data_IF_650128854609
#
_entry.id   IF_650128854609
#
_cell.length_a   1.000
_cell.length_b   1.000
_cell.length_c   1.000
_cell.angle_alpha   90.00
_cell.angle_beta   90.00
_cell.angle_gamma   90.00
#
_symmetry.space_group_name_H-M   'P 1'
#
loop_
_entity.id
_entity.type
_entity.pdbx_description
1 polymer ?
#
# COMPACT_ATOMS: atom_id res chain seq x y z
N UNK A 1 -6.32 9.04 -4.94
CA UNK A 1 -7.74 8.23 -5.57
C UNK A 1 -7.98 8.40 -6.94
N UNK A 2 -8.38 9.79 -7.26
CA UNK A 2 -8.72 10.19 -8.36
C UNK A 2 -7.99 10.18 -9.32
N UNK A 3 -6.35 10.74 -9.19
CA UNK A 3 -5.75 10.32 -9.96
C UNK A 3 -5.65 8.34 -11.00
N UNK A 4 -5.39 7.76 -9.43
CA UNK A 4 -4.95 6.41 -9.97
C UNK A 4 -6.34 5.88 -10.90
N UNK A 5 -7.20 6.28 -10.15
CA UNK A 5 -9.00 5.84 -11.28
C UNK A 5 -8.18 6.14 -12.61
N UNK A 6 -8.19 7.44 -12.78
CA UNK A 6 -7.97 7.98 -14.00
C UNK A 6 -7.02 6.76 -15.11
N UNK A 7 -5.96 7.46 -14.28
CA UNK A 7 -4.64 6.38 -15.09
C UNK A 7 -5.08 4.95 -15.47
N UNK A 8 -5.33 4.48 -14.64
CA UNK A 8 -6.37 3.16 -14.61
C UNK A 8 -7.09 2.98 -15.61
N UNK A 9 -8.14 3.91 -15.72
CA UNK A 9 -9.39 4.33 -16.91
C UNK A 9 -8.59 4.23 -18.30
N UNK A 10 -7.70 5.46 -18.23
CA UNK A 10 -7.22 5.51 -19.30
C UNK A 10 -6.21 4.13 -19.85
N UNK A 11 -5.25 3.32 -19.26
CA UNK A 11 -4.48 2.25 -19.46
C UNK A 11 -5.86 1.27 -20.53
N UNK A 12 -7.16 1.01 -19.48
CA UNK A 12 -7.87 0.09 -19.87
C UNK A 12 -8.43 0.50 -21.54
N UNK A 13 -8.56 1.94 -21.60
CA UNK A 13 -9.03 2.19 -22.75
C UNK A 13 -8.31 2.13 -24.24
N UNK A 14 -6.64 2.65 -23.67
CA UNK A 14 -5.81 2.12 -24.77
C UNK A 14 -5.23 0.86 -24.94
N UNK A 15 -5.07 0.26 -23.82
CA UNK A 15 -4.11 -1.13 -24.12
C UNK A 15 -4.99 -2.42 -23.84
N UNK A 16 -6.59 -2.38 -23.48
CA UNK A 16 -7.46 -3.51 -22.51
C UNK A 16 -6.86 -3.71 -21.28
N UNK A 17 -5.98 -3.41 -20.99
CA UNK A 17 -4.97 -4.12 -19.52
C UNK A 17 -4.26 -2.82 -18.73
N UNK A 18 -4.28 -3.31 -17.61
CA UNK A 18 -3.68 -2.43 -16.40
C UNK A 18 -2.10 -3.05 -16.26
N UNK A 19 -0.72 -2.92 -16.48
CA UNK A 19 -0.08 -3.05 -16.59
C UNK A 19 0.67 -3.17 -15.10
N UNK A 20 1.51 -3.74 -14.70
CA UNK A 20 1.86 -3.80 -13.10
C UNK A 20 2.83 -2.94 -13.34
N UNK A 21 2.59 -2.01 -11.90
CA UNK A 21 3.21 -1.19 -11.82
C UNK A 21 3.45 0.30 -12.53
N UNK A 22 2.18 0.43 -13.71
CA UNK A 22 2.33 1.29 -14.13
C UNK A 22 1.35 2.47 -13.36
N UNK A 23 0.90 2.69 -12.41
CA UNK A 23 -0.12 2.92 -11.60
C UNK A 23 0.55 3.86 -10.79
N UNK A 24 1.23 4.91 -11.05
CA UNK A 24 1.90 6.12 -10.14
C UNK A 24 1.33 7.02 -9.37
N UNK A 25 -0.05 7.71 -9.61
CA UNK A 25 -0.72 8.64 -8.96
C UNK A 25 0.07 9.75 -9.59
N UNK A 26 -0.31 10.69 -8.35
CA UNK A 26 0.36 12.06 -8.39
C UNK A 26 2.01 12.23 -7.30
N UNK A 27 2.14 10.97 -7.14
CA UNK A 27 3.44 10.49 -6.26
C UNK A 27 4.55 10.54 -7.92
N UNK A 28 3.81 10.32 -9.16
CA UNK A 28 4.92 9.11 -9.74
C UNK A 28 5.41 8.29 -9.16
N UNK A 29 5.34 7.66 -8.26
CA UNK A 29 5.85 5.67 -7.63
C UNK A 29 4.82 5.66 -6.80
N UNK A 30 4.56 4.34 -7.52
CA UNK A 30 2.98 3.69 -6.93
C UNK A 30 3.20 3.07 -5.87
N UNK A 31 4.58 2.80 -4.91
CA UNK A 31 4.71 2.75 -3.47
C UNK A 31 4.52 3.79 -2.50
N UNK A 32 4.74 4.71 -2.94
CA UNK A 32 4.72 6.32 -2.07
C UNK A 32 3.10 6.32 -2.26
N UNK A 33 2.50 6.68 -3.89
CA UNK A 33 0.93 6.91 -3.78
C UNK A 33 0.36 5.34 -3.12
N UNK A 34 0.40 4.08 -2.92
CA UNK A 34 0.22 3.47 -2.18
C UNK A 34 -0.22 3.08 -0.42
N UNK A 35 1.23 4.05 0.14
CA UNK A 35 1.43 4.28 1.09
C UNK A 35 0.64 5.36 1.40
N UNK A 36 0.32 6.35 0.82
CA UNK A 36 0.01 7.31 1.03
C UNK A 36 -1.43 7.17 0.95
N UNK A 37 -1.70 6.37 0.43
CA UNK A 37 -3.11 5.93 0.67
C UNK A 37 -3.82 5.08 1.99
N UNK A 38 -2.95 4.08 2.10
CA UNK A 38 -2.82 2.85 2.80
C UNK A 38 -2.90 3.70 4.49
N UNK A 39 -2.17 4.59 4.84
CA UNK A 39 -1.54 5.69 5.96
C UNK A 39 -2.91 6.39 6.20
N UNK A 40 -4.01 6.71 5.41
CA UNK A 40 -5.29 7.43 5.60
C UNK A 40 -5.97 7.08 5.95
N UNK A 41 -5.86 5.32 5.85
CA UNK A 41 -7.07 4.18 6.32
C UNK A 41 -7.45 4.87 7.97
N UNK A 42 -6.41 4.64 8.65
CA UNK A 42 -6.77 4.51 10.42
C UNK A 42 -7.47 5.96 10.49
N UNK A 43 -7.38 6.74 9.91
CA UNK A 43 -7.95 8.25 10.09
C UNK A 43 -9.31 8.18 9.74
N UNK A 44 -9.93 7.27 8.67
CA UNK A 44 -11.30 6.96 8.42
C UNK A 44 -11.57 6.75 9.16
N UNK A 45 -10.68 4.99 9.62
CA UNK A 45 -11.67 4.22 10.91
C UNK A 45 -12.07 4.77 12.03
N UNK A 46 -10.94 6.26 12.13
CA UNK A 46 -11.37 7.09 13.66
C UNK A 46 -12.55 7.34 13.39
N UNK A 47 -12.92 8.26 12.28
CA UNK A 47 -14.01 8.91 11.95
C UNK A 47 -15.05 8.46 12.00
N UNK A 48 -15.20 6.99 11.73
CA UNK A 48 -16.51 6.35 12.29
C UNK A 48 -16.83 5.95 13.59
N UNK A 49 -15.85 6.70 14.80
CA UNK A 49 -16.42 6.53 15.93
C UNK A 49 -16.92 7.77 16.53
N UNK A 50 -16.16 8.97 15.73
CA UNK A 50 -16.96 10.35 15.78
C UNK A 50 -17.71 10.80 15.47
N UNK A 51 -18.46 10.59 13.89
CA UNK A 51 -19.68 10.77 13.35
C UNK A 51 -20.27 9.77 13.33
N UNK A 52 -21.94 10.75 13.86
CA UNK A 52 -22.76 10.15 14.21
C UNK A 52 -24.53 10.27 13.47
N UNK A 53 -23.83 11.42 12.16
CA UNK A 53 -24.84 11.25 11.09
C UNK A 53 -24.72 10.30 9.94
N UNK A 54 -25.64 10.15 9.89
CA UNK A 54 -26.09 8.59 8.93
C UNK A 54 -25.33 8.80 7.57
N UNK A 55 -25.84 10.51 6.89
CA UNK A 55 -25.22 11.01 5.49
C UNK A 55 -24.18 10.63 5.21
N UNK A 56 -23.35 11.35 6.29
CA UNK A 56 -21.64 11.38 6.20
C UNK A 56 -20.72 10.04 6.67
N UNK A 57 -21.69 9.31 7.46
CA UNK A 57 -20.91 7.66 7.74
C UNK A 57 -21.04 7.32 6.19
N UNK A 58 -22.39 7.42 5.51
CA UNK A 58 -22.51 6.91 4.24
C UNK A 58 -21.26 7.37 3.13
N UNK A 59 -21.05 9.00 3.26
CA UNK A 59 -19.76 9.14 2.13
C UNK A 59 -18.61 8.92 2.77
N UNK A 60 -17.91 8.23 4.16
CA UNK A 60 -17.31 8.10 4.46
C UNK A 60 -16.67 6.68 4.34
N UNK A 61 -18.05 5.81 4.53
CA UNK A 61 -17.68 4.42 3.51
C UNK A 61 -18.16 4.47 2.19
N UNK A 62 -18.05 5.11 0.99
CA UNK A 62 -17.84 5.12 -0.26
C UNK A 62 -16.52 5.95 -0.73
N UNK A 63 -16.17 7.14 0.30
CA UNK A 63 -14.62 6.94 -0.01
C UNK A 63 -13.69 5.98 0.52
N UNK A 64 -14.10 5.17 1.52
CA UNK A 64 -13.17 4.09 2.08
C UNK A 64 -12.92 3.05 1.16
N UNK A 65 -14.39 2.74 0.40
CA UNK A 65 -14.42 2.11 -0.96
C UNK A 65 -13.29 2.08 -2.35
N UNK A 66 -13.55 3.69 -2.42
CA UNK A 66 -12.44 3.97 -3.51
C UNK A 66 -11.01 4.03 -3.09
N UNK A 67 -10.50 4.26 -1.78
CA UNK A 67 -9.54 4.20 -1.29
C UNK A 67 -8.73 2.99 -1.52
N UNK A 68 -10.01 1.76 -0.98
CA UNK A 68 -9.43 0.30 -1.01
C UNK A 68 -8.91 -0.28 -2.77
N UNK A 69 -10.23 0.20 -3.20
CA UNK A 69 -9.67 -0.13 -4.61
C UNK A 69 -8.76 0.64 -5.33
N UNK A 70 -8.51 1.89 -4.96
CA UNK A 70 -7.07 2.27 -5.59
C UNK A 70 -6.29 1.54 -5.24
N UNK A 71 -5.75 1.10 -4.07
CA UNK A 71 -5.24 -0.12 -3.13
C UNK A 71 -5.25 -0.94 -3.95
N UNK A 72 -6.10 -1.98 -4.31
CA UNK A 72 -6.24 -2.99 -4.77
C UNK A 72 -5.56 -2.70 -6.59
N UNK A 73 -5.60 -1.96 -6.91
CA UNK A 73 -5.28 -1.76 -8.57
C UNK A 73 -3.70 -1.27 -8.39
N UNK A 74 -2.96 -0.42 -7.53
CA UNK A 74 -1.74 -0.37 -7.53
C UNK A 74 -0.73 -1.51 -7.40
N UNK A 75 -1.52 -2.62 -6.61
CA UNK A 75 -0.62 -3.53 -6.07
C UNK A 75 0.64 -3.76 -5.24
N UNK A 76 0.32 -2.62 -4.76
CA UNK A 76 2.00 -2.37 -3.62
C UNK A 76 1.88 -3.63 -2.47
N UNK A 77 2.98 -4.49 -2.55
CA UNK A 77 3.20 -5.32 -1.52
C UNK A 77 3.15 -5.14 -0.40
N UNK A 78 4.19 -4.46 -0.05
CA UNK A 78 4.16 -3.37 1.28
C UNK A 78 2.85 -2.64 2.07
N UNK A 79 2.04 -2.05 1.10
CA UNK A 79 0.81 -1.75 0.95
C UNK A 79 -0.82 -2.67 1.61
N UNK A 80 -0.43 -3.88 1.05
CA UNK A 80 -1.30 -5.04 1.67
C UNK A 80 -0.87 -5.17 2.84
N UNK A 81 0.31 -5.44 3.34
CA UNK A 81 0.97 -5.54 4.75
C UNK A 81 0.28 -4.67 5.96
N UNK A 82 0.75 -3.65 5.24
CA UNK A 82 0.22 -2.23 6.15
C UNK A 82 -0.98 -2.23 6.53
N UNK A 83 -1.98 -2.46 5.22
CA UNK A 83 -3.56 -2.67 5.38
C UNK A 83 -3.99 -3.95 6.34
N UNK A 84 -3.40 -4.91 6.41
CA UNK A 84 -3.27 -6.42 7.23
C UNK A 84 -3.31 -6.11 8.93
N UNK A 85 -2.16 -5.06 9.15
CA UNK A 85 -1.77 -4.90 10.41
C UNK A 85 -3.00 -3.74 10.70
N UNK A 86 -3.69 -2.73 10.21
CA UNK A 86 -4.75 -1.91 10.63
C UNK A 86 -5.90 -3.03 10.38
N UNK A 87 -6.01 -3.39 9.96
CA UNK A 87 -7.42 -4.53 10.34
C UNK A 87 -7.36 -4.87 11.10
N UNK A 88 -6.13 -6.09 11.54
CA UNK A 88 -6.21 -7.08 12.43
C UNK A 88 -6.16 -6.01 13.87
N UNK A 89 -5.66 -4.83 13.59
CA UNK A 89 -5.58 -4.28 14.67
C UNK A 89 -7.03 -3.45 15.28
N UNK A 90 -7.71 -3.12 13.97
CA UNK A 90 -8.84 -2.24 13.70
C UNK A 90 -10.44 -3.38 14.42
N UNK A 91 -10.27 -4.52 13.77
CA UNK A 91 -11.10 -5.20 14.30
C UNK A 91 -10.56 -6.41 15.80
N UNK A 92 -9.45 -6.45 15.79
CA UNK A 92 -9.46 -6.66 17.33
C UNK A 92 -9.78 -5.37 18.38
N UNK A 93 -9.36 -4.58 18.01
CA UNK A 93 -10.07 -3.49 19.02
C UNK A 93 -11.52 -3.60 19.28
N UNK A 94 -12.51 -3.63 18.29
CA UNK A 94 -13.51 -3.65 17.81
C UNK A 94 -14.08 -4.86 18.68
N UNK A 95 -13.65 -5.91 18.46
CA UNK A 95 -13.72 -7.44 19.32
C UNK A 95 -13.44 -7.24 21.06
N UNK A 96 -12.74 -6.55 21.12
CA UNK A 96 -12.15 -6.12 22.67
C UNK A 96 -13.30 -5.40 23.26
N UNK A 97 -13.78 -4.69 22.70
CA UNK A 97 -14.74 -3.77 22.84
C UNK A 97 -16.15 -4.12 23.47
N UNK A 98 -16.18 -4.88 22.19
CA UNK A 98 -17.46 -5.65 22.11
C UNK A 98 -17.70 -6.92 23.37
N UNK A 99 -16.71 -7.34 23.51
CA UNK A 99 -16.81 -8.49 24.67
C UNK A 99 -16.64 -7.59 26.08
N UNK A 100 -15.94 -6.72 26.03
CA UNK A 100 -15.72 -6.16 27.46
C UNK A 100 -17.36 -5.17 27.84
N UNK A 101 -18.06 -4.70 26.40
CA UNK A 101 -19.10 -3.70 26.99
C UNK A 101 -20.23 -4.36 26.54
N UNK A 102 -20.05 -5.19 25.94
CA UNK A 102 -21.55 -5.77 25.07
C UNK A 102 -22.41 -4.95 24.32
N UNK A 103 -22.07 -4.06 23.29
CA UNK A 103 -22.37 -3.00 22.82
C UNK A 103 -22.40 -3.14 21.39
N UNK A 104 -23.41 -3.77 20.81
CA UNK A 104 -23.45 -4.03 19.26
C UNK A 104 -23.27 -3.23 18.74
N UNK A 105 -23.30 -1.74 18.48
CA UNK A 105 -22.59 -0.53 17.79
C UNK A 105 -21.24 -1.08 17.52
N UNK A 106 -20.42 -1.81 18.50
CA UNK A 106 -18.68 -1.90 18.02
C UNK A 106 -18.84 -3.05 16.56
N UNK A 107 -19.70 -3.72 16.73
CA UNK A 107 -20.08 -4.84 15.33
C UNK A 107 -20.62 -4.10 14.32
N UNK A 108 -21.34 -3.52 14.58
CA UNK A 108 -22.36 -2.02 13.46
C UNK A 108 -20.79 -1.01 12.99
N UNK A 109 -19.11 -0.87 13.46
CA UNK A 109 -18.27 0.04 13.65
C UNK A 109 -17.76 -1.24 12.25
N UNK A 110 -17.43 -1.86 12.77
CA UNK A 110 -17.07 -2.91 12.02
C UNK A 110 -17.27 -3.30 10.86
N UNK A 111 -18.49 -3.55 10.70
CA UNK A 111 -19.24 -3.14 9.34
C UNK A 111 -19.05 -2.26 8.26
N UNK A 112 -19.04 -1.55 9.00
CA UNK A 112 -19.00 0.05 8.03
C UNK A 112 -17.22 0.15 7.36
N UNK A 113 -16.74 -0.83 7.47
CA UNK A 113 -15.43 -0.54 6.61
C UNK A 113 -15.38 -2.35 6.12
N UNK A 114 -15.57 -3.21 6.41
CA UNK A 114 -16.05 -5.17 5.60
C UNK A 114 -16.67 -4.91 4.20
N UNK A 115 -17.94 -3.89 4.63
CA UNK A 115 -18.66 -3.49 3.45
C UNK A 115 -17.81 -3.19 2.29
N UNK A 116 -17.19 -2.17 2.41
CA UNK A 116 -16.51 -1.12 1.28
C UNK A 116 -15.14 -2.15 0.77
N UNK A 117 -14.90 -2.83 2.29
CA UNK A 117 -13.51 -3.70 1.98
C UNK A 117 -13.78 -5.15 0.83
N UNK A 118 -15.17 -5.76 1.26
CA UNK A 118 -15.60 -6.71 0.43
C UNK A 118 -16.30 -6.57 -0.93
N UNK A 119 -16.58 -4.86 -1.01
CA UNK A 119 -16.74 -4.99 -2.02
C UNK A 119 -15.66 -4.22 -3.28
N UNK A 120 -14.83 -3.85 -2.49
CA UNK A 120 -13.54 -3.74 -3.32
C UNK A 120 -13.01 -4.53 -3.92
N UNK A 121 -12.74 -5.87 -2.82
CA UNK A 121 -12.10 -7.14 -3.68
C UNK A 121 -12.87 -7.81 -4.61
N UNK A 122 -14.29 -7.78 -4.49
CA UNK A 122 -15.23 -8.46 -5.41
C UNK A 122 -14.87 -7.83 -6.67
N UNK A 123 -15.26 -6.63 -6.73
CA UNK A 123 -14.65 -5.82 -7.76
C UNK A 123 -13.41 -6.04 -8.74
N UNK A 124 -13.10 -5.69 -8.18
CA UNK A 124 -11.00 -5.96 -8.09
C UNK A 124 -11.22 -7.42 -9.33
N UNK A 125 -11.76 -8.39 -8.03
CA UNK A 125 -11.65 -10.07 -8.28
C UNK A 125 -12.61 -9.99 -9.79
N UNK A 126 -14.15 -9.98 -9.87
CA UNK A 126 -14.65 -9.94 -11.32
C UNK A 126 -14.38 -8.95 -12.16
N UNK A 127 -13.89 -7.46 -12.49
CA UNK A 127 -13.43 -7.19 -13.62
C UNK A 127 -12.08 -6.66 -13.62
N UNK A 128 -11.25 -6.45 -12.90
CA UNK A 128 -10.04 -5.65 -13.05
C UNK A 128 -9.33 -7.10 -13.04
N UNK A 129 -9.45 -8.17 -12.26
CA UNK A 129 -8.25 -9.35 -12.64
C UNK A 129 -8.00 -10.05 -13.95
N UNK A 130 -9.30 -9.53 -14.66
CA UNK A 130 -8.74 -10.22 -15.95
C UNK A 130 -8.49 -8.85 -16.61
N UNK A 131 -8.04 -7.59 -16.21
CA UNK A 131 -7.29 -6.40 -16.92
C UNK A 131 -6.18 -6.53 -16.66
N UNK A 132 -5.16 -7.19 -15.52
CA UNK A 132 -4.20 -7.13 -14.93
C UNK A 132 -4.11 -6.93 -13.72
N UNK A 133 -4.92 -6.30 -13.09
CA UNK A 133 -4.93 -5.56 -11.71
C UNK A 133 -5.34 -7.09 -10.61
N UNK A 134 -4.94 -7.72 -10.51
CA UNK A 134 -5.40 -9.27 -9.79
C UNK A 134 -4.32 -8.65 -8.53
N UNK A 135 -5.12 -8.23 -7.35
CA UNK A 135 -4.90 -8.11 -5.41
C UNK A 135 -4.81 -8.97 -5.40
N UNK A 136 -5.36 -10.34 -5.22
CA UNK A 136 -5.10 -11.39 -4.68
C UNK A 136 -4.19 -12.57 -4.89
N UNK A 137 -4.01 -12.60 -6.35
CA UNK A 137 -3.06 -12.98 -6.87
C UNK A 137 -1.14 -12.34 -6.37
N UNK A 138 -1.60 -11.09 -7.11
CA UNK A 138 -0.58 -10.19 -5.99
C UNK A 138 -0.37 -10.45 -4.94
N UNK A 139 -1.16 -10.59 -3.72
CA UNK A 139 -1.12 -10.24 -2.22
C UNK A 139 -0.42 -11.79 -2.39
N UNK A 140 -1.01 -12.75 -2.74
CA UNK A 140 -0.39 -14.20 -2.68
C UNK A 140 1.38 -14.58 -2.88
N UNK A 141 1.60 -13.56 -3.70
CA UNK A 141 3.27 -13.48 -3.62
C UNK A 141 4.10 -12.61 -3.01
N UNK A 142 2.89 -12.43 -1.42
CA UNK A 142 4.29 -11.65 -0.53
C UNK A 142 4.85 -12.66 0.08
N UNK A 143 6.04 -12.83 0.58
CA UNK A 143 7.06 -13.24 0.75
C UNK A 143 8.11 -12.83 1.76
N UNK A 144 8.73 -13.28 2.78
CA UNK A 144 9.89 -12.72 3.75
C UNK A 144 10.89 -13.40 3.07
N UNK A 145 11.39 -14.55 2.08
CA UNK A 145 11.78 -15.32 2.03
C UNK A 145 13.41 -14.11 1.21
N UNK A 146 14.47 -14.73 1.67
CA UNK A 146 15.71 -14.06 0.74
C UNK A 146 15.98 -14.20 -0.75
N UNK A 147 14.99 -15.62 -1.28
CA UNK A 147 14.95 -15.12 -2.77
C UNK A 147 14.27 -14.61 -3.39
N UNK A 148 13.48 -13.37 -2.52
CA UNK A 148 12.51 -12.65 -3.25
C UNK A 148 13.97 -11.44 -3.76
N UNK A 149 14.03 -10.98 -5.13
CA UNK A 149 14.77 -10.11 -5.36
C UNK A 149 14.51 -8.91 -5.22
N UNK A 150 13.43 -8.64 -4.67
CA UNK A 150 12.59 -7.07 -3.95
C UNK A 150 13.61 -7.19 -2.99
N UNK A 151 13.09 -8.06 -1.86
CA UNK A 151 13.87 -8.02 -0.67
C UNK A 151 15.11 -8.16 -0.76
N UNK A 152 15.90 -8.80 -1.27
CA UNK A 152 17.39 -9.29 -1.02
C UNK A 152 18.37 -7.87 -1.70
N UNK A 153 17.58 -7.15 -2.48
CA UNK A 153 17.81 -6.10 -3.08
C UNK A 153 17.75 -4.70 -2.24
N UNK A 154 16.92 -4.91 -1.00
CA UNK A 154 16.75 -3.97 0.02
C UNK A 154 17.93 -4.50 0.86
N UNK A 155 18.20 -5.63 1.18
CA UNK A 155 19.18 -5.62 2.08
C UNK A 155 20.20 -5.25 2.27
N UNK A 156 20.99 -5.86 0.84
CA UNK A 156 21.74 -4.97 0.46
C UNK A 156 21.74 -3.69 0.28
N UNK A 157 20.91 -3.03 -0.12
CA UNK A 157 21.24 -1.40 0.28
C UNK A 157 21.15 -1.51 1.51
N UNK A 158 20.71 -1.53 2.55
CA UNK A 158 21.10 -1.40 4.21
C UNK A 158 21.99 -1.74 4.45
N UNK A 159 22.78 -3.33 3.65
CA UNK A 159 24.33 -3.31 3.97
C UNK A 159 25.16 -2.61 4.02
N UNK A 160 24.78 -1.50 2.31
CA UNK A 160 26.26 -0.75 1.94
C UNK A 160 25.76 0.80 2.62
N UNK A 161 24.33 0.65 3.20
CA UNK A 161 24.42 2.03 3.90
C UNK A 161 24.86 1.94 5.02
N UNK A 162 24.81 0.86 6.02
CA UNK A 162 25.57 0.31 7.09
C UNK A 162 27.21 0.19 7.41
N UNK A 163 27.82 0.06 6.54
CA UNK A 163 29.09 -0.36 5.87
C UNK A 163 29.72 1.11 5.70
N UNK A 164 29.13 2.08 4.88
CA UNK A 164 29.45 3.94 5.04
C UNK A 164 29.10 4.24 5.68
N UNK A 165 28.02 3.92 6.79
CA UNK A 165 27.70 4.55 7.95
C UNK A 165 29.20 4.68 9.23
N UNK A 166 29.71 3.25 9.34
CA UNK A 166 30.56 2.87 9.62
C UNK A 166 31.69 3.74 9.43
N UNK A 167 32.33 3.86 8.61
CA UNK A 167 33.02 5.10 8.55
C UNK A 167 32.88 6.54 8.47
N UNK A 168 31.65 7.35 8.08
CA UNK A 168 31.28 8.43 8.16
C UNK A 168 29.91 8.75 9.35
N UNK A 169 30.04 8.26 10.43
CA UNK A 169 28.81 8.21 11.22
C UNK A 169 28.08 9.68 11.69
N UNK A 170 28.85 10.53 11.49
CA UNK A 170 28.06 12.23 11.69
C UNK A 170 27.68 12.96 10.30
N UNK A 171 28.49 12.72 9.48
CA UNK A 171 27.78 13.82 8.16
C UNK A 171 27.33 12.45 6.93
N UNK A 172 27.96 11.64 6.97
CA UNK A 172 27.62 10.92 5.47
C UNK A 172 27.66 10.75 4.65
N UNK A 173 27.11 10.72 3.20
CA UNK A 173 27.34 11.45 2.09
C UNK A 173 26.92 13.13 2.07
N UNK A 174 26.02 12.94 2.83
CA UNK A 174 25.48 14.75 2.41
C UNK A 174 24.06 14.54 1.56
N UNK A 175 23.07 15.22 1.31
CA UNK A 175 21.77 15.12 1.08
C UNK A 175 21.57 14.79 -0.56
N UNK A 176 21.10 13.80 -1.49
CA UNK A 176 21.47 13.74 -2.98
C UNK A 176 22.33 12.72 -3.05
N UNK A 177 23.81 12.62 -2.25
CA UNK A 177 24.84 11.99 -2.86
C UNK A 177 24.84 10.76 -2.85
N UNK A 178 24.04 10.14 -2.53
CA UNK A 178 23.72 8.39 -2.25
C UNK A 178 23.95 7.77 -3.55
N UNK A 179 23.21 8.53 -4.37
CA UNK A 179 23.12 8.13 -5.50
C UNK A 179 24.89 7.94 -6.07
N UNK A 180 25.58 9.05 -6.21
CA UNK A 180 26.65 8.43 -6.45
C UNK A 180 28.07 7.65 -5.76
N UNK A 181 27.55 8.20 -4.03
CA UNK A 181 28.70 7.15 -3.65
C UNK A 181 27.90 5.52 -3.35
N UNK A 182 26.42 4.85 -3.69
CA UNK A 182 26.78 3.87 -3.93
C UNK A 182 27.02 3.17 -4.53
N UNK A 183 27.36 3.39 -6.08
CA UNK A 183 28.06 3.42 -7.19
C UNK A 183 29.49 2.38 -6.34
N UNK A 184 29.97 2.93 -5.22
CA UNK A 184 31.37 2.15 -4.84
C UNK A 184 31.23 1.10 -4.54
N UNK A 185 29.84 0.91 -4.12
CA UNK A 185 29.60 -0.62 -3.27
C UNK A 185 29.21 -1.38 -4.05
N UNK A 186 28.56 -1.02 -5.49
CA UNK A 186 28.17 -2.15 -6.02
C UNK A 186 28.99 -2.15 -7.08
N UNK A 187 30.39 -2.05 -7.42
CA UNK A 187 31.07 -1.90 -8.71
C UNK A 187 31.24 -3.50 -8.96
N UNK A 188 31.35 -4.45 -8.78
CA UNK A 188 31.05 -5.50 -8.94
C UNK A 188 29.66 -6.28 -9.56
N UNK A 189 28.33 -5.56 -9.41
CA UNK A 189 27.05 -5.69 -9.65
C UNK A 189 26.70 -5.36 -10.88
N UNK A 190 27.41 -4.76 -11.78
CA UNK A 190 27.09 -3.44 -12.63
C UNK A 190 25.73 -4.05 -13.71
N UNK A 191 25.72 -5.15 -14.30
CA UNK A 191 24.82 -5.44 -15.09
C UNK A 191 23.36 -5.31 -14.38
N UNK A 192 23.48 -5.02 -13.43
CA UNK A 192 21.97 -4.98 -12.61
C UNK A 192 21.43 -3.20 -12.16
N UNK A 193 22.28 -2.77 -12.19
CA UNK A 193 22.40 -1.25 -11.21
C UNK A 193 21.15 -0.46 -11.79
N UNK A 194 19.96 -0.20 -11.60
CA UNK A 194 19.28 1.27 -11.38
C UNK A 194 19.35 2.04 -10.89
N UNK A 195 20.06 2.62 -11.08
CA UNK A 195 20.17 3.92 -10.03
C UNK A 195 18.63 4.35 -9.45
N UNK A 196 18.26 4.22 -8.21
CA UNK A 196 17.01 4.92 -7.59
C UNK A 196 17.12 6.31 -7.92
N UNK A 197 15.94 6.28 -8.65
CA UNK A 197 15.26 8.02 -8.85
C UNK A 197 14.73 9.00 -7.48
#
# INVERSE_FOLDING_TARGET
>A
VYAVIIEAKEMIDLTGFISSGSLKGVTANRNITAFSLAIKIPFILFLFYQIKKRAYIAILIILTFFVLLSLSMIQSRASFLGLGVILIGYFGLNTILYLKEKKITYLIRTSYFLVPFISALLLNQIYLSSKGADALSRAATISFSTNDGSVNQRLRYYDDVLTHMKSNPIVGVGLGNWKLKSIEYDADDIKGYVVPY
#
